data_IF_068465348521
#
_entry.id   IF_068465348521
#
_cell.length_a   1.000
_cell.length_b   1.000
_cell.length_c   1.000
_cell.angle_alpha   90.00
_cell.angle_beta   90.00
_cell.angle_gamma   90.00
#
_symmetry.space_group_name_H-M   'P 1'
#
loop_
_entity.id
_entity.type
_entity.pdbx_description
1 polymer ?
#
# COMPACT_ATOMS: atom_id res chain seq x y z
N UNK A 1 22.31 -7.42 10.75
CA UNK A 1 21.34 -7.19 10.12
C UNK A 1 20.26 -7.27 11.05
N UNK A 2 19.49 -6.23 11.37
CA UNK A 2 18.50 -5.87 12.29
C UNK A 2 17.04 -6.15 11.20
N UNK A 3 16.85 -5.82 10.04
CA UNK A 3 15.89 -5.29 9.03
C UNK A 3 16.04 -5.54 7.37
N UNK A 4 15.37 -6.57 7.04
CA UNK A 4 15.81 -6.44 5.94
C UNK A 4 13.87 -6.26 5.09
N UNK A 5 14.01 -4.98 3.79
CA UNK A 5 13.04 -4.36 3.00
C UNK A 5 12.98 -5.03 2.22
N UNK A 6 11.66 -6.16 1.59
CA UNK A 6 11.71 -6.59 0.81
C UNK A 6 10.88 -5.95 -0.14
N UNK A 7 10.99 -5.28 -1.70
CA UNK A 7 10.46 -4.99 -2.53
C UNK A 7 10.19 -5.63 -3.53
N UNK A 8 8.93 -6.05 -3.85
CA UNK A 8 8.75 -7.04 -4.85
C UNK A 8 8.17 -5.56 -6.39
N UNK A 9 8.99 -5.41 -7.75
CA UNK A 9 8.46 -4.50 -8.40
C UNK A 9 8.18 -5.53 -10.02
N UNK A 10 6.80 -4.68 -10.49
CA UNK A 10 6.60 -4.70 -11.52
C UNK A 10 5.68 -3.83 -12.56
N UNK A 11 6.88 -3.40 -13.22
CA UNK A 11 6.28 -2.34 -14.26
C UNK A 11 5.81 -1.11 -13.32
N UNK A 12 6.20 -0.27 -12.36
CA UNK A 12 6.15 1.05 -12.04
C UNK A 12 7.40 1.91 -11.58
N UNK A 13 8.17 1.68 -11.84
CA UNK A 13 9.78 2.51 -12.48
C UNK A 13 9.29 3.46 -10.98
N UNK A 14 8.80 4.73 -11.63
CA UNK A 14 8.94 6.15 -10.82
C UNK A 14 8.11 5.82 -9.24
N UNK A 15 7.14 5.12 -9.20
CA UNK A 15 6.88 4.45 -7.64
C UNK A 15 7.88 3.65 -7.02
N UNK A 16 8.42 2.82 -7.36
CA UNK A 16 9.34 2.06 -7.26
C UNK A 16 10.69 2.63 -6.54
N UNK A 17 10.95 4.06 -7.20
CA UNK A 17 12.06 4.84 -7.19
C UNK A 17 11.50 6.18 -5.90
N UNK A 18 10.21 5.88 -5.59
CA UNK A 18 9.85 7.33 -4.58
C UNK A 18 10.03 5.65 -3.38
N UNK A 19 9.35 4.63 -3.70
CA UNK A 19 9.01 3.59 -2.12
C UNK A 19 10.94 3.51 -1.83
N UNK A 20 11.89 2.91 -2.66
CA UNK A 20 13.37 2.74 -2.28
C UNK A 20 13.56 4.47 -1.66
N UNK A 21 13.77 5.69 -1.81
CA UNK A 21 13.53 6.90 -1.31
C UNK A 21 13.27 6.96 0.14
N UNK A 22 11.61 6.60 0.13
CA UNK A 22 10.96 6.76 1.40
C UNK A 22 11.79 5.78 2.44
N UNK A 23 12.21 4.13 2.28
CA UNK A 23 12.52 3.17 2.28
C UNK A 23 14.57 4.06 3.36
N UNK A 24 14.98 4.05 2.34
CA UNK A 24 16.55 4.99 2.47
C UNK A 24 16.74 5.75 3.76
N UNK A 25 15.60 6.84 3.84
CA UNK A 25 15.57 7.04 4.83
C UNK A 25 14.95 7.04 6.01
N UNK A 26 14.09 6.27 5.64
CA UNK A 26 13.59 5.32 7.46
C UNK A 26 14.49 4.29 7.77
N UNK A 27 15.13 3.81 7.25
CA UNK A 27 16.29 2.94 7.71
C UNK A 27 17.31 4.06 8.09
N UNK A 28 17.85 4.88 7.86
CA UNK A 28 18.96 5.70 8.19
C UNK A 28 19.91 5.02 9.34
N UNK A 29 19.07 4.89 10.93
CA UNK A 29 19.60 4.45 11.81
C UNK A 29 19.50 3.29 11.82
N UNK A 30 18.97 2.48 11.63
CA UNK A 30 18.96 0.92 11.58
C UNK A 30 19.79 0.11 11.04
N UNK A 31 20.66 -0.82 11.66
CA UNK A 31 21.16 -1.75 10.83
C UNK A 31 20.29 -2.75 10.13
N UNK A 32 20.13 -2.26 9.01
CA UNK A 32 19.12 -2.62 7.70
C UNK A 32 19.18 -2.82 6.35
N UNK A 33 18.62 -4.11 5.33
CA UNK A 33 19.42 -3.43 4.13
C UNK A 33 18.18 -3.29 3.10
N UNK A 34 17.84 -3.10 1.84
CA UNK A 34 16.85 -3.44 1.08
C UNK A 34 17.39 -4.00 -0.01
N UNK A 35 16.13 -4.86 -0.64
CA UNK A 35 16.09 -6.11 -1.76
C UNK A 35 15.51 -5.67 -2.57
N UNK A 36 15.41 -5.61 -3.95
CA UNK A 36 14.29 -5.21 -4.54
C UNK A 36 14.60 -6.54 -5.90
N UNK A 37 13.35 -7.01 -5.91
CA UNK A 37 13.18 -7.66 -6.67
C UNK A 37 12.22 -7.69 -8.04
N UNK A 38 13.17 -7.39 -9.30
CA UNK A 38 11.97 -7.23 -10.26
C UNK A 38 11.57 -8.20 -11.08
N UNK A 39 10.32 -8.56 -11.08
CA UNK A 39 9.54 -9.55 -12.14
C UNK A 39 9.19 -9.47 -13.55
N UNK A 40 10.89 -9.36 -14.07
CA UNK A 40 10.67 -9.07 -15.72
C UNK A 40 9.78 -7.77 -16.36
N UNK A 41 10.11 -6.93 -15.52
CA UNK A 41 9.33 -5.44 -15.73
C UNK A 41 9.87 -5.52 -17.01
N UNK A 42 9.22 -4.40 -17.96
CA UNK A 42 9.54 -3.95 -19.60
C UNK A 42 9.36 -2.74 -19.59
N UNK A 43 9.56 -1.90 -18.54
CA UNK A 43 10.39 -0.11 -17.90
C UNK A 43 11.66 -0.29 -17.55
N UNK A 44 11.77 0.98 -17.21
CA UNK A 44 13.32 1.10 -16.95
C UNK A 44 13.71 1.26 -15.75
N UNK A 45 12.39 0.63 -15.24
CA UNK A 45 13.07 -0.20 -13.51
C UNK A 45 14.20 -0.31 -13.00
N UNK A 46 14.78 -1.45 -13.70
CA UNK A 46 16.05 -2.00 -13.56
C UNK A 46 16.99 -1.28 -14.17
N UNK A 47 16.77 -0.71 -15.08
CA UNK A 47 18.25 0.41 -15.12
C UNK A 47 18.01 1.71 -14.35
N UNK A 48 17.02 2.13 -14.14
CA UNK A 48 17.09 2.99 -12.72
C UNK A 48 17.44 2.63 -11.53
N UNK A 49 17.22 1.17 -11.43
CA UNK A 49 18.03 0.73 -9.94
C UNK A 49 19.12 0.59 -10.14
N UNK A 50 19.70 -0.12 -11.13
CA UNK A 50 21.34 0.12 -11.20
C UNK A 50 21.92 0.96 -11.37
N UNK A 51 21.45 2.42 -11.84
CA UNK A 51 22.26 3.72 -12.27
C UNK A 51 22.11 4.62 -10.27
N UNK A 52 20.94 4.74 -10.22
CA UNK A 52 20.64 5.68 -8.96
C UNK A 52 20.90 5.18 -7.90
N UNK A 53 20.55 3.51 -7.35
CA UNK A 53 20.76 3.06 -6.23
C UNK A 53 21.63 1.81 -6.39
N UNK A 54 23.21 1.47 -6.70
CA UNK A 54 24.16 0.70 -7.32
C UNK A 54 24.49 -0.28 -5.90
N UNK A 55 24.15 0.24 -4.57
CA UNK A 55 24.56 -0.42 -3.43
C UNK A 55 23.18 -1.01 -2.74
N UNK A 56 21.43 -1.07 -3.89
CA UNK A 56 20.59 -1.65 -3.14
C UNK A 56 20.50 -2.89 -3.43
N UNK A 57 20.56 -4.24 -3.22
CA UNK A 57 20.71 -5.21 -3.84
C UNK A 57 19.48 -5.42 -4.79
N UNK A 58 19.47 -5.56 -6.08
CA UNK A 58 18.34 -5.38 -7.12
C UNK A 58 18.73 -7.22 -7.71
N UNK A 59 17.44 -7.93 -7.57
CA UNK A 59 17.55 -9.64 -8.11
C UNK A 59 15.96 -9.22 -9.31
N UNK A 60 17.17 -9.83 -10.71
CA UNK A 60 16.19 -9.67 -12.18
C UNK A 60 15.39 -10.85 -12.75
N UNK A 61 14.47 -11.08 -12.07
CA UNK A 61 14.02 -12.56 -12.45
C UNK A 61 13.76 -12.45 -14.01
N UNK A 62 13.54 -13.77 -14.94
CA UNK A 62 13.67 -13.92 -15.99
C UNK A 62 12.26 -13.87 -16.55
N UNK A 63 11.46 -14.42 -15.86
CA UNK A 63 9.79 -13.88 -15.81
C UNK A 63 9.27 -13.20 -14.56
N UNK A 64 7.66 -12.94 -14.76
CA UNK A 64 6.89 -13.11 -13.86
C UNK A 64 6.70 -14.14 -12.80
N UNK A 65 7.15 -14.19 -12.12
CA UNK A 65 6.48 -15.15 -11.24
C UNK A 65 5.73 -15.02 -10.40
N UNK A 66 4.97 -14.29 -10.28
CA UNK A 66 3.56 -13.71 -9.41
C UNK A 66 4.07 -13.06 -7.85
N UNK A 67 3.57 -12.96 -7.20
CA UNK A 67 3.57 -12.10 -5.75
C UNK A 67 4.17 -12.90 -4.82
N UNK A 68 3.84 -14.35 -4.55
CA UNK A 68 4.47 -15.25 -4.22
C UNK A 68 6.19 -15.35 -3.98
N UNK A 69 6.34 -16.01 -5.09
CA UNK A 69 7.47 -16.71 -5.70
C UNK A 69 8.69 -15.30 -5.62
N UNK A 70 7.95 -14.23 -6.34
CA UNK A 70 8.94 -12.94 -6.28
C UNK A 70 9.40 -12.68 -5.02
N UNK A 71 8.21 -12.73 -4.03
CA UNK A 71 8.86 -12.33 -2.55
C UNK A 71 9.59 -13.50 -1.74
N UNK A 72 9.52 -14.43 -1.99
CA UNK A 72 10.18 -16.21 -1.55
C UNK A 72 11.67 -15.66 -1.78
N UNK A 73 12.30 -15.40 -3.29
CA UNK A 73 12.87 -15.08 -3.29
C UNK A 73 13.99 -14.02 -3.31
N UNK A 74 13.31 -13.08 -2.46
CA UNK A 74 13.93 -12.00 -1.87
C UNK A 74 14.37 -12.15 -0.44
N UNK A 75 13.16 -12.96 0.00
CA UNK A 75 13.62 -13.45 1.25
C UNK A 75 14.54 -13.77 1.76
N UNK A 76 14.71 -14.93 0.69
CA UNK A 76 15.72 -15.95 0.73
C UNK A 76 17.37 -15.43 0.46
N UNK A 77 17.18 -14.25 0.25
CA UNK A 77 18.19 -13.60 -0.43
C UNK A 77 19.12 -12.64 1.26
N UNK A 78 17.53 -12.27 2.23
CA UNK A 78 17.84 -11.96 3.44
C UNK A 78 18.39 -12.05 4.74
N UNK A 79 19.05 -11.24 5.24
CA UNK A 79 19.68 -11.75 6.18
C UNK A 79 19.10 -11.07 7.89
N UNK A 80 18.37 -10.19 7.84
CA UNK A 80 18.02 -9.29 8.65
C UNK A 80 17.17 -10.42 9.65
N UNK A 81 16.69 -10.32 10.91
CA UNK A 81 16.51 -10.74 11.99
C UNK A 81 14.48 -10.79 12.07
N UNK A 82 14.58 -9.48 11.30
CA UNK A 82 13.04 -9.35 10.92
C UNK A 82 12.87 -9.07 9.88
N UNK A 83 11.86 -9.25 8.65
CA UNK A 83 11.74 -9.22 7.11
C UNK A 83 10.20 -7.89 7.16
N UNK A 84 10.60 -7.02 6.35
CA UNK A 84 9.24 -6.43 5.80
C UNK A 84 8.78 -6.33 4.12
N UNK A 85 7.73 -7.63 4.09
CA UNK A 85 7.40 -7.36 3.34
C UNK A 85 6.65 -6.23 2.45
N UNK A 86 6.96 -5.19 1.44
CA UNK A 86 6.72 -3.92 0.88
C UNK A 86 6.21 -3.91 -0.76
N UNK A 87 5.23 -3.46 -0.60
CA UNK A 87 4.82 -3.19 -2.15
C UNK A 87 5.39 -1.60 -2.85
N UNK A 88 6.59 -1.80 -4.14
CA UNK A 88 6.64 -0.76 -4.50
C UNK A 88 6.19 0.88 -5.02
N UNK A 89 4.66 0.61 -4.48
CA UNK A 89 3.62 1.83 -4.79
C UNK A 89 3.64 2.19 -3.31
N UNK A 90 4.38 2.37 -2.87
CA UNK A 90 3.82 2.47 -0.98
C UNK A 90 4.96 3.60 -0.57
N UNK A 91 4.95 4.55 0.66
CA UNK A 91 5.87 5.37 0.99
C UNK A 91 5.85 5.47 2.43
N UNK A 92 7.21 5.27 3.14
CA UNK A 92 6.87 5.26 4.17
C UNK A 92 7.31 6.61 5.01
N UNK A 93 7.07 6.52 6.66
CA UNK A 93 7.70 7.68 7.13
C UNK A 93 8.72 7.34 7.79
N UNK A 94 9.83 8.17 8.11
CA UNK A 94 11.12 8.19 8.31
C UNK A 94 10.89 7.42 9.83
N UNK A 95 10.06 7.45 10.80
CA UNK A 95 10.14 6.92 11.96
C UNK A 95 9.62 5.28 12.03
N UNK A 96 8.80 4.76 10.86
CA UNK A 96 7.78 3.72 10.56
C UNK A 96 8.94 2.31 11.26
N UNK A 97 9.44 2.11 10.53
CA UNK A 97 10.74 1.25 11.05
C UNK A 97 10.97 0.74 12.66
N UNK A 98 11.11 1.96 12.81
CA UNK A 98 11.71 2.30 14.48
C UNK A 98 10.66 1.86 15.27
N UNK A 99 9.32 2.60 14.78
CA UNK A 99 8.92 2.05 15.96
C UNK A 99 8.16 0.57 15.78
N UNK A 100 7.85 -0.05 14.65
CA UNK A 100 7.69 -1.00 14.20
C UNK A 100 8.38 -2.52 14.97
N UNK A 101 9.79 -1.75 14.95
CA UNK A 101 10.40 -3.03 16.08
C UNK A 101 10.41 -2.95 17.19
N UNK A 102 10.33 -1.64 17.63
CA UNK A 102 10.01 -1.48 19.39
C UNK A 102 8.96 -2.32 19.55
N UNK A 103 7.57 -1.87 18.54
CA UNK A 103 6.62 -2.93 18.88
C UNK A 103 6.75 -4.24 18.98
N UNK A 104 7.17 -5.08 18.43
CA UNK A 104 7.73 -6.26 17.69
C UNK A 104 8.73 -6.79 19.06
N UNK A 105 9.42 -5.86 19.27
CA UNK A 105 10.52 -6.77 20.90
C UNK A 105 9.65 -6.81 21.40
N UNK A 106 8.43 -6.21 21.97
CA UNK A 106 7.75 -6.23 23.34
C UNK A 106 6.83 -7.73 22.61
N UNK A 107 6.36 -8.18 22.04
CA UNK A 107 5.83 -9.42 21.75
C UNK A 107 6.13 -10.49 21.97
N UNK A 108 5.81 -11.63 22.82
CA UNK A 108 6.48 -13.24 22.99
C UNK A 108 5.75 -13.90 21.60
N UNK A 109 5.17 -14.08 20.84
CA UNK A 109 3.79 -14.65 20.19
C UNK A 109 3.92 -13.76 19.01
N UNK A 110 4.87 -13.06 17.99
CA UNK A 110 4.43 -12.00 16.84
C UNK A 110 4.22 -12.92 16.10
N UNK A 111 3.01 -12.67 15.58
CA UNK A 111 3.04 -13.20 13.93
C UNK A 111 3.63 -11.94 13.27
N UNK A 112 2.09 -11.42 12.59
CA UNK A 112 2.60 -10.69 11.44
C UNK A 112 2.23 -9.40 11.71
N UNK A 113 2.85 -7.76 11.40
CA UNK A 113 2.14 -6.83 11.80
C UNK A 113 1.91 -6.06 10.39
N UNK A 114 0.82 -5.62 10.49
CA UNK A 114 0.58 -4.60 9.19
C UNK A 114 -0.01 -2.97 10.07
N UNK A 115 0.44 -1.73 9.21
CA UNK A 115 0.26 -0.76 9.88
C UNK A 115 -1.06 0.24 9.06
N UNK A 116 -1.11 1.40 9.58
CA UNK A 116 -1.99 2.07 9.11
C UNK A 116 -2.07 2.43 7.03
N UNK A 117 -3.03 1.96 6.69
CA UNK A 117 -2.43 2.19 5.25
C UNK A 117 -3.67 3.59 4.86
N UNK A 118 -3.02 4.75 3.82
CA UNK A 118 -3.97 5.58 3.62
C UNK A 118 -3.83 5.39 2.02
N UNK A 119 -4.32 5.90 1.04
CA UNK A 119 -4.38 5.91 -0.59
C UNK A 119 -3.67 7.71 -0.63
N UNK A 120 -3.74 7.78 -2.25
CA UNK A 120 -3.10 9.12 -2.65
C UNK A 120 -3.74 10.23 -2.33
N UNK A 121 -5.38 10.23 -2.17
CA UNK A 121 -6.25 10.96 -1.43
C UNK A 121 -5.59 11.26 0.08
N UNK A 122 -5.47 10.51 0.79
CA UNK A 122 -5.83 10.43 1.85
C UNK A 122 -6.89 9.64 2.84
N UNK A 123 -7.38 9.08 2.19
CA UNK A 123 -8.23 7.99 2.56
C UNK A 123 -8.13 6.65 2.89
N UNK A 124 -8.44 6.64 4.39
CA UNK A 124 -7.88 5.48 5.17
C UNK A 124 -8.53 4.13 3.59
N UNK A 125 -7.39 3.38 4.16
CA UNK A 125 -8.01 1.53 3.77
C UNK A 125 -7.48 0.72 4.37
N UNK A 126 -9.45 0.27 4.80
CA UNK A 126 -9.87 -0.59 6.00
C UNK A 126 -8.66 -1.96 5.77
N UNK A 127 -9.00 -1.63 4.44
CA UNK A 127 -8.24 -3.60 4.30
C UNK A 127 -7.18 -4.15 4.71
N UNK A 128 -6.05 -2.68 5.04
CA UNK A 128 -4.75 -2.96 5.54
C UNK A 128 -5.14 -4.38 7.17
N UNK A 129 -6.54 -4.10 7.18
CA UNK A 129 -6.94 -5.18 8.41
C UNK A 129 -8.42 -5.68 7.95
N UNK A 130 -8.59 -7.24 8.38
CA UNK A 130 -9.31 -8.22 7.88
C UNK A 130 -9.92 -8.96 9.11
N UNK A 131 -10.65 -9.56 8.89
CA UNK A 131 -11.12 -10.82 9.41
C UNK A 131 -10.97 -12.53 8.47
N UNK A 132 -10.40 -13.63 9.09
CA UNK A 132 -10.29 -14.39 8.16
C UNK A 132 -11.59 -14.51 7.34
N UNK A 133 -11.18 -14.66 5.87
CA UNK A 133 -12.40 -14.57 4.76
C UNK A 133 -13.87 -15.87 5.01
N UNK A 134 -14.28 -16.12 5.92
CA UNK A 134 -14.66 -17.62 6.50
C UNK A 134 -16.22 -16.88 4.75
N UNK A 135 -17.12 -17.96 4.67
CA UNK A 135 -18.07 -18.43 4.26
C UNK A 135 -19.46 -16.95 4.65
N UNK A 136 -19.27 -17.09 5.65
CA UNK A 136 -20.24 -16.04 6.45
C UNK A 136 -19.29 -14.52 6.32
N UNK A 137 -18.30 -14.58 6.52
CA UNK A 137 -17.74 -12.85 6.34
C UNK A 137 -17.90 -12.52 5.18
N UNK A 138 -17.82 -13.26 3.99
CA UNK A 138 -17.45 -13.50 2.35
C UNK A 138 -19.34 -12.45 2.23
N UNK A 139 -20.50 -12.87 2.85
CA UNK A 139 -21.60 -12.77 2.56
C UNK A 139 -21.97 -11.48 3.24
N UNK A 140 -21.54 -11.13 4.75
CA UNK A 140 -21.60 -9.78 5.08
C UNK A 140 -21.10 -8.84 4.33
N UNK A 141 -19.95 -9.23 3.53
CA UNK A 141 -19.22 -7.74 2.35
C UNK A 141 -20.22 -8.01 1.29
N UNK A 142 -20.51 -8.97 0.72
CA UNK A 142 -21.27 -8.46 -0.06
C UNK A 142 -22.91 -8.01 -0.05
N UNK A 143 -23.14 -8.10 0.68
CA UNK A 143 -24.60 -7.90 1.12
C UNK A 143 -24.25 -6.54 2.05
N UNK A 144 -23.30 -6.27 2.47
CA UNK A 144 -23.05 -5.07 2.84
C UNK A 144 -23.40 -4.40 4.28
N UNK A 145 -23.72 -5.96 4.97
CA UNK A 145 -24.28 -6.04 6.43
C UNK A 145 -23.23 -5.15 7.38
N UNK A 146 -21.95 -5.64 7.31
CA UNK A 146 -20.64 -5.14 7.95
C UNK A 146 -20.94 -3.43 8.02
N UNK A 147 -21.63 -2.79 7.30
CA UNK A 147 -21.94 -1.21 7.04
C UNK A 147 -22.92 -0.86 7.69
N UNK A 148 -24.25 -1.81 7.88
CA UNK A 148 -25.15 -1.61 8.41
C UNK A 148 -25.28 -1.99 9.97
N UNK A 149 -24.11 -3.12 10.55
CA UNK A 149 -24.15 -3.51 11.89
C UNK A 149 -22.49 -3.68 11.91
N UNK A 150 -22.05 -2.17 11.97
CA UNK A 150 -20.60 -2.04 12.34
C UNK A 150 -20.03 -2.70 13.39
N UNK A 151 -21.21 -2.30 14.57
CA UNK A 151 -20.44 -2.70 15.66
C UNK A 151 -21.20 -4.22 16.08
N UNK A 152 -21.50 -5.13 15.17
CA UNK A 152 -22.03 -6.21 15.83
C UNK A 152 -20.46 -7.14 15.20
N UNK A 153 -20.47 -7.91 16.40
CA UNK A 153 -19.27 -9.08 16.02
C UNK A 153 -19.55 -10.17 15.06
N UNK A 154 -20.62 -10.60 14.71
CA UNK A 154 -21.58 -11.10 13.58
C UNK A 154 -20.87 -10.71 12.43
N UNK A 155 -21.37 -9.26 12.22
CA UNK A 155 -20.87 -8.89 10.83
C UNK A 155 -19.72 -7.66 10.63
N UNK A 156 -18.91 -7.35 11.40
CA UNK A 156 -17.89 -6.47 11.57
C UNK A 156 -16.63 -7.06 11.52
N UNK A 157 -16.55 -8.62 10.73
CA UNK A 157 -15.17 -8.90 10.58
C UNK A 157 -14.93 -8.64 9.70
N UNK A 158 -15.29 -8.69 8.96
CA UNK A 158 -14.27 -8.48 7.23
C UNK A 158 -13.66 -7.22 7.23
N UNK A 159 -13.66 -6.55 8.01
CA UNK A 159 -12.81 -5.24 8.20
C UNK A 159 -12.06 -5.29 9.66
N UNK A 160 -12.26 -5.77 10.14
CA UNK A 160 -12.07 -5.87 11.71
C UNK A 160 -12.11 -4.76 12.08
N UNK A 161 -13.56 -4.64 12.11
CA UNK A 161 -14.09 -2.92 12.17
C UNK A 161 -14.40 -2.80 14.43
N UNK A 162 -14.10 -4.32 14.83
CA UNK A 162 -13.96 -4.07 16.40
C UNK A 162 -12.79 -3.04 16.88
N UNK A 163 -11.59 -2.80 15.69
CA UNK A 163 -10.68 -1.99 15.82
C UNK A 163 -10.82 -0.83 15.05
N UNK A 164 -10.97 0.91 15.38
CA UNK A 164 -10.52 1.66 14.74
C UNK A 164 -9.47 2.17 13.84
N UNK A 165 -9.46 2.83 12.91
CA UNK A 165 -8.42 3.18 12.43
C UNK A 165 -7.40 3.55 13.04
N UNK A 166 -7.35 4.58 14.22
CA UNK A 166 -6.29 5.33 15.14
C UNK A 166 -6.41 3.61 16.38
N UNK A 167 -6.09 2.82 16.16
CA UNK A 167 -6.40 2.19 17.39
C UNK A 167 -5.31 0.76 16.92
N UNK A 168 -4.25 0.21 18.02
CA UNK A 168 -3.53 -0.49 17.95
C UNK A 168 -4.21 -1.96 18.30
N UNK A 169 -4.26 -3.01 17.74
CA UNK A 169 -5.03 -4.34 18.27
C UNK A 169 -4.60 -5.69 17.08
N UNK A 170 -5.24 -6.87 17.91
CA UNK A 170 -4.74 -8.16 17.20
C UNK A 170 -6.16 -7.77 16.35
N UNK A 171 -5.74 -8.21 15.10
CA UNK A 171 -6.35 -9.09 14.03
C UNK A 171 -5.95 -9.77 13.33
N UNK A 172 -7.25 -10.88 12.42
CA UNK A 172 -6.57 -12.07 12.17
C UNK A 172 -5.59 -12.15 10.73
N UNK A 173 -6.43 -11.35 9.59
CA UNK A 173 -5.56 -11.16 8.54
C UNK A 173 -4.97 -9.58 7.95
N UNK A 174 -3.83 -9.38 7.36
CA UNK A 174 -2.85 -8.44 7.34
C UNK A 174 -2.95 -8.42 5.49
N UNK A 175 -2.85 -7.31 4.89
CA UNK A 175 -2.16 -7.19 3.44
C UNK A 175 -1.23 -7.18 3.10
N UNK A 176 -0.39 -7.65 2.06
CA UNK A 176 0.78 -7.69 1.15
C UNK A 176 1.50 -6.14 0.84
N UNK A 177 0.41 -5.60 1.12
CA UNK A 177 1.03 -3.68 0.91
C UNK A 177 2.06 -3.87 2.19
N UNK A 178 1.88 -4.27 3.04
CA UNK A 178 2.79 -4.15 4.12
C UNK A 178 2.65 -5.03 4.81
N UNK A 179 4.20 -6.06 5.47
CA UNK A 179 3.78 -7.40 6.06
C UNK A 179 5.24 -7.55 7.20
N UNK A 180 5.38 -7.06 7.93
CA UNK A 180 6.75 -7.25 9.30
C UNK A 180 6.41 -8.51 9.79
N UNK A 181 7.76 -9.33 9.84
CA UNK A 181 7.37 -10.27 10.93
C UNK A 181 8.56 -10.83 11.03
N UNK A 182 9.13 -11.87 12.04
CA UNK A 182 10.94 -12.25 11.97
C UNK A 182 10.56 -13.48 10.77
N UNK A 183 12.20 -13.52 10.61
CA UNK A 183 12.83 -13.85 9.45
C UNK A 183 12.33 -15.64 10.06
N UNK A 184 12.07 -15.83 10.86
CA UNK A 184 12.52 -17.42 11.50
C UNK A 184 10.91 -17.72 11.10
N UNK A 185 10.12 -17.09 11.83
CA UNK A 185 8.43 -17.34 11.43
C UNK A 185 8.28 -17.50 10.16
N UNK A 186 8.66 -16.55 9.23
CA UNK A 186 8.67 -16.76 7.77
C UNK A 186 9.35 -17.98 7.40
N UNK A 187 10.10 -18.88 7.49
CA UNK A 187 10.65 -19.57 7.57
C UNK A 187 10.14 -21.35 8.17
N UNK A 188 9.67 -20.70 9.12
CA UNK A 188 8.44 -21.87 9.79
C UNK A 188 7.04 -22.04 8.98
N UNK A 189 6.92 -21.16 8.50
CA UNK A 189 5.53 -21.09 7.44
C UNK A 189 5.99 -21.25 5.93
N UNK A 190 7.30 -21.87 5.57
CA UNK A 190 7.90 -22.14 4.18
C UNK A 190 7.32 -20.74 3.47
N UNK A 191 7.36 -19.83 3.74
CA UNK A 191 7.01 -18.52 3.15
C UNK A 191 5.48 -18.15 2.46
N UNK A 192 5.49 -17.52 1.28
CA UNK A 192 4.56 -17.28 0.63
C UNK A 192 4.14 -18.76 -0.12
N UNK A 193 3.19 -19.16 -0.30
CA UNK A 193 2.44 -20.34 -1.08
C UNK A 193 2.95 -20.22 -2.73
N UNK A 194 3.81 -20.61 -3.21
CA UNK A 194 3.70 -20.70 -4.58
C UNK A 194 2.80 -21.09 -5.52
N UNK A 195 2.32 -22.29 -5.22
CA UNK A 195 0.94 -21.85 -5.82
C UNK A 195 -0.05 -21.43 -6.31
N UNK A 196 0.09 -20.31 -5.27
CA UNK A 196 -0.81 -18.98 -5.39
C UNK A 196 0.03 -17.80 -6.49
N UNK A 197 -0.36 -17.54 -7.52
CA UNK A 197 -0.25 -16.22 -8.12
C UNK A 197 0.12 -14.79 -7.45
N UNK A 198 -1.48 -14.42 -6.52
CA UNK A 198 -1.31 -13.22 -6.45
C UNK A 198 -2.95 -13.44 -5.44
N UNK A 199 -3.19 -12.38 -5.09
CA UNK A 199 -4.11 -11.94 -3.71
C UNK A 199 -5.03 -12.73 -2.77
N UNK A 200 -4.70 -14.29 -2.07
CA UNK A 200 -4.71 -14.99 -1.96
C UNK A 200 -3.55 -14.86 -1.00
N UNK A 201 -1.76 -14.60 -0.95
CA UNK A 201 -0.90 -14.62 -0.50
C UNK A 201 -0.82 -13.98 0.69
N UNK A 202 -1.26 -13.11 1.13
CA UNK A 202 -1.46 -12.37 2.31
C UNK A 202 -2.48 -13.19 3.24
N UNK A 203 -3.57 -13.24 2.84
CA UNK A 203 -4.27 -13.70 3.60
C UNK A 203 -3.98 -15.41 4.25
N UNK A 204 -3.55 -16.42 3.00
CA UNK A 204 -3.19 -17.37 3.93
C UNK A 204 -1.87 -17.52 4.39
N UNK A 205 -0.77 -16.56 4.18
CA UNK A 205 0.65 -16.40 5.13
C UNK A 205 -0.07 -16.04 6.59
N UNK A 206 -0.93 -15.46 6.81
CA UNK A 206 -1.89 -14.36 7.78
C UNK A 206 -2.39 -15.51 8.35
N UNK A 207 -3.35 -16.67 7.46
CA UNK A 207 -3.94 -17.46 8.27
C UNK A 207 -3.42 -18.55 9.08
N UNK A 208 -1.75 -18.49 7.87
CA UNK A 208 -0.90 -19.86 8.80
C UNK A 208 -0.36 -19.19 9.96
N UNK A 209 0.35 -18.19 9.51
CA UNK A 209 0.69 -18.13 11.43
C UNK A 209 -0.19 -17.94 12.23
N UNK A 210 -1.80 -17.17 12.38
CA UNK A 210 -2.58 -18.02 13.47
C UNK A 210 -2.35 -19.39 14.24
N UNK A 211 -2.61 -20.41 12.91
CA UNK A 211 -2.50 -21.35 12.86
C UNK A 211 -1.49 -22.36 13.92
N UNK A 212 -0.21 -21.28 14.06
CA UNK A 212 0.80 -21.75 14.38
C UNK A 212 1.02 -20.68 15.80
N UNK A 213 -0.58 -20.27 16.09
CA UNK A 213 -0.74 -19.89 17.63
C UNK A 213 -0.14 -18.42 17.84
N UNK A 214 0.18 -17.88 17.00
CA UNK A 214 0.99 -16.76 16.45
C UNK A 214 -0.19 -15.19 16.20
N UNK A 215 0.23 -14.32 17.00
CA UNK A 215 -0.67 -13.10 16.94
C UNK A 215 -0.11 -12.15 16.11
N UNK A 216 -1.37 -11.63 15.05
CA UNK A 216 -1.56 -10.63 13.62
C UNK A 216 -1.89 -9.79 14.64
N UNK A 217 -0.68 -8.40 14.14
CA UNK A 217 -1.33 -6.84 15.08
C UNK A 217 -1.37 -6.09 13.78
N UNK A 218 -2.80 -5.22 14.02
CA UNK A 218 -2.44 -3.94 13.40
C UNK A 218 -1.96 -2.35 14.37
N UNK A 219 -1.20 -2.09 13.54
CA UNK A 219 -0.32 -0.95 14.33
C UNK A 219 -0.74 0.38 13.52
N UNK A 220 -1.07 1.56 14.32
CA UNK A 220 -1.65 2.43 13.94
C UNK A 220 -0.78 3.45 14.03
N UNK A 221 0.21 3.39 15.26
CA UNK A 221 0.87 4.82 15.18
C UNK A 221 2.20 5.14 14.32
N UNK A 222 2.05 4.29 13.01
CA UNK A 222 2.45 4.98 11.30
C UNK A 222 1.72 4.83 10.62
N UNK A 223 1.69 5.62 9.72
CA UNK A 223 0.77 5.56 8.38
C UNK A 223 2.21 5.42 7.52
N UNK A 224 1.48 4.49 6.82
CA UNK A 224 2.18 4.13 5.03
C UNK A 224 1.38 4.72 4.12
N UNK A 225 1.64 5.30 3.31
CA UNK A 225 0.80 5.87 2.01
C UNK A 225 0.65 4.63 1.32
N UNK A 226 -0.02 4.12 0.28
CA UNK A 226 -0.08 3.05 -0.10
C UNK A 226 -1.03 3.68 -1.88
N UNK A 227 -1.00 4.33 -2.81
CA UNK A 227 -1.26 4.40 -4.33
C UNK A 227 -2.17 3.45 -4.43
N UNK A 228 -1.86 2.08 -4.66
CA UNK A 228 -3.29 0.68 -4.64
C UNK A 228 -3.25 0.73 -6.33
N UNK A 229 -2.71 -0.32 -7.05
CA UNK A 229 -3.32 -0.26 -7.79
C UNK A 229 -2.52 -0.22 -9.35
N UNK A 230 -0.96 0.32 -9.15
CA UNK A 230 -0.15 0.92 -10.04
C UNK A 230 0.08 -0.22 -11.12
N UNK A 231 0.58 -1.70 -10.36
CA UNK A 231 1.06 -2.42 -11.31
C UNK A 231 -0.13 -3.73 -11.61
N UNK A 232 -1.37 -3.20 -11.49
CA UNK A 232 -2.84 -4.15 -11.57
C UNK A 232 -3.69 -3.46 -12.49
N UNK A 233 -3.95 -4.16 -13.65
CA UNK A 233 -5.83 -3.60 -14.05
C UNK A 233 -6.55 -4.42 -13.70
N UNK A 234 -7.52 -3.57 -13.41
CA UNK A 234 -9.12 -4.27 -12.89
C UNK A 234 -9.93 -4.64 -13.93
N UNK A 235 -9.19 -5.33 -14.46
CA UNK A 235 -10.04 -5.76 -15.72
C UNK A 235 -10.65 -7.42 -15.32
N UNK A 236 -11.04 -8.11 -16.62
CA UNK A 236 -11.62 -9.53 -16.65
C UNK A 236 -10.45 -10.63 -15.74
N UNK A 237 -9.41 -10.64 -16.64
CA UNK A 237 -8.33 -11.30 -15.98
C UNK A 237 -7.80 -10.80 -14.12
N UNK A 238 -7.79 -9.98 -13.55
CA UNK A 238 -7.89 -9.57 -12.40
C UNK A 238 -9.09 -10.50 -11.62
N UNK A 239 -10.38 -10.44 -11.93
CA UNK A 239 -11.50 -10.99 -11.36
C UNK A 239 -11.31 -12.11 -11.64
N UNK A 240 -10.86 -13.29 -12.46
CA UNK A 240 -10.63 -14.62 -12.56
C UNK A 240 -9.57 -15.21 -11.67
N UNK A 241 -8.24 -14.10 -11.78
CA UNK A 241 -7.19 -14.57 -10.47
C UNK A 241 -7.78 -14.14 -9.45
N UNK A 242 -8.59 -13.37 -8.69
CA UNK A 242 -8.79 -13.28 -7.70
C UNK A 242 -9.86 -14.77 -7.24
N UNK A 243 -10.68 -14.90 -8.24
CA UNK A 243 -11.51 -16.00 -7.89
C UNK A 243 -10.45 -17.25 -7.61
N UNK A 244 -10.08 -17.72 -8.41
CA UNK A 244 -8.48 -18.64 -8.46
C UNK A 244 -7.67 -18.93 -7.45
N UNK A 245 -7.57 -17.61 -6.72
CA UNK A 245 -6.91 -17.36 -5.49
C UNK A 245 -7.83 -17.25 -4.27
N UNK A 246 -9.00 -16.83 -4.13
CA UNK A 246 -10.05 -17.79 -3.23
C UNK A 246 -10.48 -18.98 -3.19
N UNK A 247 -10.43 -19.46 -4.56
CA UNK A 247 -10.75 -21.45 -4.31
C UNK A 247 -9.73 -21.98 -4.29
N UNK A 248 -8.73 -21.36 -3.79
CA UNK A 248 -6.93 -22.18 -3.60
C UNK A 248 -6.87 -22.01 -2.02
N UNK A 249 -7.05 -20.40 -1.60
CA UNK A 249 -7.42 -20.66 0.00
C UNK A 249 -8.35 -21.69 0.55
N UNK A 250 -9.51 -21.83 -0.27
CA UNK A 250 -10.52 -22.00 0.79
C UNK A 250 -10.41 -23.63 0.71
N UNK A 251 -9.57 -24.04 -0.43
CA UNK A 251 -9.65 -25.50 -0.62
C UNK A 251 -7.93 -26.13 0.33
N UNK A 252 -7.39 -25.05 0.51
CA UNK A 252 -5.97 -25.40 1.21
C UNK A 252 -7.01 -25.54 2.83
N UNK A 253 -7.33 -24.21 3.43
CA UNK A 253 -7.88 -24.45 4.73
C UNK A 253 -9.10 -24.48 5.07
N UNK A 254 -10.54 -24.71 4.44
CA UNK A 254 -11.49 -25.36 4.53
C UNK A 254 -11.99 -27.30 3.70
N UNK A 255 -12.79 -27.65 4.67
CA UNK A 255 -13.45 -28.61 4.01
C UNK A 255 -14.27 -27.91 2.89
N UNK A 256 -14.14 -28.81 1.89
CA UNK A 256 -15.00 -29.17 0.59
C UNK A 256 -16.42 -28.82 1.01
N UNK A 257 -16.78 -28.00 1.26
CA UNK A 257 -18.34 -27.64 1.88
C UNK A 257 -19.51 -27.32 0.04
N UNK A 258 -20.08 -27.72 -0.61
CA UNK A 258 -20.84 -27.35 -1.19
C UNK A 258 -21.81 -26.43 -0.99
N UNK A 259 -22.03 -25.50 0.24
CA UNK A 259 -22.61 -24.83 0.11
C UNK A 259 -21.43 -23.55 -0.28
N UNK A 260 -20.12 -23.52 0.06
CA UNK A 260 -19.33 -22.52 -0.08
C UNK A 260 -18.86 -22.30 -1.67
N UNK A 261 -19.17 -23.59 -2.32
CA UNK A 261 -18.69 -23.44 -4.06
C UNK A 261 -20.02 -22.74 -4.43
N UNK A 262 -21.34 -23.08 -3.98
CA UNK A 262 -22.21 -22.13 -4.04
C UNK A 262 -22.53 -20.62 -3.94
N UNK A 263 -22.05 -20.20 -2.77
CA UNK A 263 -22.33 -18.98 -2.20
C UNK A 263 -20.95 -18.10 -2.74
N UNK A 264 -19.54 -18.64 -3.22
CA UNK A 264 -18.89 -18.18 -4.15
C UNK A 264 -19.26 -18.23 -5.43
N UNK A 265 -20.04 -19.16 -6.04
CA UNK A 265 -20.88 -18.71 -7.49
C UNK A 265 -21.28 -17.61 -7.41
N UNK A 266 -22.46 -17.67 -6.58
CA UNK A 266 -23.45 -15.74 -6.10
C UNK A 266 -22.80 -15.22 -5.50
N UNK A 267 -22.04 -14.86 -4.93
CA UNK A 267 -20.52 -13.60 -5.10
C UNK A 267 -20.42 -13.58 -6.40
N UNK A 268 -19.93 -14.31 -6.64
CA UNK A 268 -19.45 -13.83 -8.23
C UNK A 268 -20.43 -13.26 -9.27
N UNK A 269 -21.32 -14.14 -9.43
CA UNK A 269 -22.91 -13.68 -10.07
C UNK A 269 -23.49 -11.83 -9.37
N UNK A 270 -23.48 -12.03 -8.43
CA UNK A 270 -23.42 -10.68 -7.59
C UNK A 270 -22.51 -9.49 -7.68
N UNK A 271 -21.43 -10.20 -8.12
CA UNK A 271 -20.31 -9.05 -8.18
C UNK A 271 -20.28 -8.31 -9.53
N UNK A 272 -20.52 -9.50 -10.62
CA UNK A 272 -20.53 -8.76 -11.82
C UNK A 272 -21.71 -8.26 -12.16
N UNK A 273 -22.79 -8.59 -11.55
CA UNK A 273 -24.28 -7.84 -11.89
C UNK A 273 -24.00 -6.24 -11.32
N UNK A 274 -23.56 -6.40 -10.45
CA UNK A 274 -22.73 -5.23 -9.50
C UNK A 274 -22.27 -4.20 -10.56
N UNK A 275 -21.57 -4.72 -11.21
CA UNK A 275 -20.28 -4.40 -12.08
C UNK A 275 -20.92 -4.18 -13.13
N UNK A 276 -21.53 -4.87 -13.46
CA UNK A 276 -22.68 -4.16 -14.73
C UNK A 276 -23.25 -3.31 -14.74
N UNK A 277 -24.03 -2.19 -13.38
CA UNK A 277 -24.33 -1.23 -13.12
C UNK A 277 -23.09 -0.17 -12.09
N UNK A 278 -21.83 -0.46 -12.03
CA UNK A 278 -21.47 0.23 -12.13
C UNK A 278 -20.83 1.33 -13.41
N UNK A 279 -20.95 1.88 -13.83
CA UNK A 279 -20.61 2.29 -14.93
C UNK A 279 -18.58 3.14 -14.34
N UNK A 280 -18.29 3.34 -16.13
CA UNK A 280 -16.75 3.78 -15.78
C UNK A 280 -16.09 5.15 -14.71
N UNK A 281 -15.29 4.58 -13.85
CA UNK A 281 -14.92 5.58 -13.04
C UNK A 281 -14.27 7.12 -13.76
N UNK A 282 -15.35 7.66 -13.73
CA UNK A 282 -15.04 9.36 -14.34
C UNK A 282 -14.23 10.39 -13.33
N UNK A 283 -13.06 10.11 -14.51
CA UNK A 283 -11.41 10.72 -14.06
C UNK A 283 -12.28 12.06 -13.42
N UNK A 284 -11.49 11.88 -11.94
CA UNK A 284 -11.84 13.78 -11.41
C UNK A 284 -11.37 14.80 -12.27
N UNK A 285 -12.41 15.81 -12.70
CA UNK A 285 -11.41 16.99 -13.22
C UNK A 285 -10.58 18.11 -12.82
N UNK A 286 -10.15 18.30 -13.33
CA UNK A 286 -8.97 19.22 -13.86
C UNK A 286 -9.01 20.08 -11.94
N UNK A 287 -7.38 20.55 -11.70
CA UNK A 287 -7.62 21.20 -10.66
C UNK A 287 -7.54 22.96 -11.38
N UNK A 288 -8.21 23.30 -9.85
CA UNK A 288 -8.88 25.35 -10.54
C UNK A 288 -7.18 25.68 -10.33
N UNK A 289 -6.38 25.22 -9.49
CA UNK A 289 -5.17 25.65 -8.95
C UNK A 289 -4.54 24.88 -8.00
N UNK A 290 -3.01 24.65 -8.52
CA UNK A 290 -2.04 24.13 -7.93
C UNK A 290 -1.49 24.78 -6.87
N UNK A 291 -0.93 23.91 -5.77
CA UNK A 291 -0.64 25.12 -4.44
C UNK A 291 0.53 24.22 -4.55
N UNK A 292 1.98 24.42 -4.52
CA UNK A 292 3.08 24.38 -4.48
C UNK A 292 3.91 24.66 -3.00
N UNK A 293 4.21 23.89 -2.03
CA UNK A 293 4.81 23.88 -0.97
C UNK A 293 6.12 23.18 -1.12
N UNK A 294 6.88 23.92 -1.06
CA UNK A 294 8.39 23.93 -0.94
C UNK A 294 9.16 25.62 -0.78
N UNK A 295 10.81 25.23 -0.31
CA UNK A 295 11.07 26.38 0.08
C UNK A 295 12.21 26.65 -1.76
N UNK A 296 11.95 26.38 -2.48
CA UNK A 296 12.55 26.11 -3.80
C UNK A 296 11.76 27.24 -4.77
N UNK A 297 12.42 28.68 -4.62
CA UNK A 297 11.77 29.40 -5.35
C UNK A 297 11.76 29.31 -6.71
N UNK A 298 12.84 28.77 -7.09
CA UNK A 298 13.20 28.60 -8.75
C UNK A 298 13.00 27.87 -9.81
N UNK A 299 11.65 26.84 -8.50
CA UNK A 299 10.80 25.48 -9.60
C UNK A 299 9.73 26.14 -9.31
N UNK A 300 9.61 27.39 -8.39
CA UNK A 300 8.16 27.80 -8.10
C UNK A 300 7.99 27.96 -9.71
N UNK A 301 9.03 29.25 -10.11
CA UNK A 301 8.71 30.47 -11.06
C UNK A 301 8.32 29.37 -12.13
N UNK A 302 8.70 27.75 -12.61
CA UNK A 302 8.89 27.02 -13.79
C UNK A 302 7.92 26.20 -13.67
N UNK A 303 7.14 25.84 -12.42
CA UNK A 303 5.66 25.18 -12.37
C UNK A 303 4.43 25.54 -13.51
N UNK A 304 4.44 26.83 -13.63
CA UNK A 304 2.98 27.35 -13.97
C UNK A 304 3.37 27.17 -15.48
N UNK A 305 4.34 26.67 -16.30
CA UNK A 305 4.48 26.45 -17.57
C UNK A 305 4.15 25.29 -17.92
N UNK A 306 5.40 24.79 -16.93
CA UNK A 306 4.91 23.22 -17.08
C UNK A 306 3.34 22.15 -16.73
N UNK A 307 3.25 23.05 -15.82
CA UNK A 307 1.83 22.51 -15.53
C UNK A 307 0.38 23.19 -16.09
N UNK A 308 0.60 23.78 -16.87
CA UNK A 308 -0.14 24.56 -17.90
C UNK A 308 -1.53 25.38 -16.92
N UNK A 309 -1.15 25.68 -15.67
CA UNK A 309 -1.95 26.19 -14.54
C UNK A 309 -1.60 27.09 -13.19
N UNK A 310 -2.59 27.65 -13.03
CA UNK A 310 -2.09 28.73 -11.94
C UNK A 310 -1.58 28.12 -10.30
N UNK A 311 -0.17 28.29 -10.54
CA UNK A 311 0.50 28.10 -9.34
C UNK A 311 0.49 29.09 -8.59
N UNK A 312 0.50 28.53 -6.79
CA UNK A 312 0.10 29.19 -6.01
C UNK A 312 1.56 28.53 -4.96
N UNK A 313 2.77 29.51 -4.82
CA UNK A 313 3.60 29.10 -3.79
C UNK A 313 3.65 29.46 -2.00
N UNK A 314 3.76 28.14 -1.29
CA UNK A 314 3.59 27.75 -0.46
C UNK A 314 4.88 28.02 0.41
N UNK A 315 5.42 28.42 1.18
CA UNK A 315 6.49 28.55 1.73
C UNK A 315 6.22 28.18 3.42
N UNK A 316 6.75 26.68 4.14
CA UNK A 316 6.33 26.20 5.05
C UNK A 316 7.08 26.29 6.19
N UNK A 317 7.96 27.50 5.65
CA UNK A 317 8.25 27.66 7.01
C UNK A 317 7.89 29.39 7.58
N UNK A 318 6.64 30.17 6.78
CA UNK A 318 6.43 31.17 7.03
C UNK A 318 5.30 30.96 7.35
N UNK A 319 4.33 30.20 7.16
CA UNK A 319 2.90 29.54 7.29
C UNK A 319 2.56 28.61 8.00
N UNK A 320 1.74 29.31 9.56
CA UNK A 320 0.87 27.82 9.85
C UNK A 320 0.27 27.05 8.98
N UNK A 321 0.27 26.05 8.93
CA UNK A 321 -0.23 24.84 8.59
C UNK A 321 -2.04 25.27 8.03
N UNK A 322 -2.11 25.68 7.11
CA UNK A 322 -3.67 26.17 6.97
C UNK A 322 -4.61 24.99 6.46
N UNK A 323 -6.02 25.63 7.42
CA UNK A 323 -7.21 24.65 7.19
C UNK A 323 -6.77 24.33 5.54
N UNK A 324 -7.21 23.04 4.90
CA UNK A 324 -7.84 22.78 3.49
C UNK A 324 -8.84 23.62 3.09
N UNK A 325 -9.97 23.52 4.39
CA UNK A 325 -11.36 24.42 4.12
C UNK A 325 -10.83 26.00 3.43
N UNK A 326 -9.75 26.65 3.98
CA UNK A 326 -9.55 27.90 4.22
C UNK A 326 -8.79 28.22 2.87
N UNK A 327 -7.43 27.36 2.52
CA UNK A 327 -7.09 27.17 1.05
C UNK A 327 -7.92 27.61 -0.29
N UNK A 328 -8.83 26.37 -0.22
CA UNK A 328 -9.19 26.47 -1.25
C UNK A 328 -11.07 26.63 -1.61
N UNK A 329 -11.85 27.49 -0.23
CA UNK A 329 -12.77 27.62 -0.61
C UNK A 329 -13.70 27.25 -1.19
N UNK A 330 -13.57 26.16 -1.43
CA UNK A 330 -14.91 24.63 -2.11
C UNK A 330 -14.34 24.23 -3.84
N UNK A 331 -13.22 25.03 -4.47
CA UNK A 331 -12.67 25.20 -5.13
C UNK A 331 -11.90 23.99 -5.54
N UNK A 332 -11.57 23.29 -6.60
CA UNK A 332 -10.67 21.74 -6.65
C UNK A 332 -9.55 22.45 -7.07
N UNK A 333 -8.51 21.73 -6.26
CA UNK A 333 -6.71 22.15 -5.99
C UNK A 333 -6.23 20.86 -6.13
N UNK A 334 -5.29 21.11 -6.35
CA UNK A 334 -3.73 19.63 -6.27
C UNK A 334 -2.52 20.58 -5.52
N UNK A 335 -2.38 19.92 -4.06
CA UNK A 335 -1.10 19.98 -3.52
C UNK A 335 -0.21 19.19 -3.99
N UNK A 336 1.40 20.02 -4.47
CA UNK A 336 2.46 19.30 -4.70
C UNK A 336 3.34 19.20 -3.41
N UNK A 337 3.67 18.67 -2.75
CA UNK A 337 4.86 18.39 -1.70
C UNK A 337 5.97 18.32 -2.31
N UNK A 338 6.65 18.77 -2.20
CA UNK A 338 8.28 18.89 -2.20
C UNK A 338 9.15 18.37 -1.16
N UNK A 339 9.67 17.18 -1.24
CA UNK A 339 10.28 16.00 -0.72
C UNK A 339 11.89 16.41 -0.05
N UNK A 340 12.15 17.46 -0.95
CA UNK A 340 13.34 18.09 -0.68
C UNK A 340 13.51 18.93 0.44
N UNK A 341 12.24 19.84 1.14
CA UNK A 341 11.99 20.53 2.08
C UNK A 341 10.47 19.54 2.85
N UNK A 342 10.13 19.23 2.90
CA UNK A 342 9.17 18.52 3.37
C UNK A 342 9.69 16.89 3.32
N UNK A 343 9.67 16.29 5.09
CA UNK A 343 10.74 15.12 5.45
C UNK A 343 8.39 13.88 4.78
N UNK A 344 8.67 12.52 4.61
CA UNK A 344 8.10 11.74 3.92
C UNK A 344 6.83 12.01 4.95
N UNK A 345 7.16 11.83 6.20
CA UNK A 345 6.39 11.75 7.39
C UNK A 345 5.64 13.28 7.81
N UNK A 346 6.05 14.14 7.14
CA UNK A 346 5.00 15.66 7.08
C UNK A 346 4.29 15.16 5.86
N UNK A 347 4.64 14.66 4.82
CA UNK A 347 3.95 14.57 3.44
C UNK A 347 2.65 13.84 3.74
N UNK A 348 2.84 12.22 4.00
CA UNK A 348 1.96 11.72 4.53
C UNK A 348 0.74 12.55 5.70
N UNK A 349 1.46 12.99 6.75
CA UNK A 349 0.29 13.75 7.77
C UNK A 349 0.00 15.02 6.76
N UNK A 350 0.43 15.42 6.09
CA UNK A 350 -0.13 16.57 5.41
C UNK A 350 -1.52 16.04 3.99
N UNK A 351 -1.48 14.32 3.99
CA UNK A 351 -2.46 14.23 2.86
C UNK A 351 -3.14 13.40 3.45
N UNK A 352 -3.22 13.35 5.16
CA UNK A 352 -4.15 12.54 5.84
C UNK A 352 -5.17 13.41 6.45
N UNK A 353 -4.41 15.20 6.94
CA UNK A 353 -4.92 15.77 7.40
C UNK A 353 -5.53 16.88 6.84
N UNK A 354 -5.52 17.30 5.44
CA UNK A 354 -6.23 18.24 4.62
C UNK A 354 -6.76 17.22 3.58
N UNK A 355 -6.86 16.09 3.54
CA UNK A 355 -7.96 14.66 3.00
C UNK A 355 -9.27 15.66 2.44
N UNK A 356 -9.80 15.95 1.20
CA UNK A 356 -11.09 16.61 1.18
C UNK A 356 -11.28 16.13 -0.73
N UNK A 357 -12.33 15.94 -0.99
CA UNK A 357 -13.43 15.42 -1.93
C UNK A 357 -12.74 16.16 -3.49
N UNK A 358 -12.51 17.65 -2.70
CA UNK A 358 -11.73 18.33 -3.66
C UNK A 358 -10.54 18.60 -4.00
N UNK A 359 -9.82 18.25 -3.42
CA UNK A 359 -8.12 18.21 -3.04
C UNK A 359 -7.82 17.02 -3.56
N UNK A 360 -6.82 17.16 -4.28
CA UNK A 360 -5.54 16.08 -4.71
C UNK A 360 -4.16 16.17 -4.49
N UNK A 361 -3.49 15.11 -4.35
CA UNK A 361 -1.93 15.35 -3.68
C UNK A 361 -1.41 14.96 -4.63
N UNK A 362 0.29 15.31 -4.92
CA UNK A 362 1.01 14.92 -5.53
C UNK A 362 2.47 14.99 -4.53
N UNK A 363 3.60 14.19 -4.54
CA UNK A 363 4.85 14.42 -4.28
C UNK A 363 5.82 14.50 -4.97
N UNK A 364 6.64 15.58 -4.86
CA UNK A 364 7.79 16.00 -5.94
C UNK A 364 8.91 15.21 -5.02
N UNK A 365 9.37 14.05 -5.40
CA UNK A 365 10.72 13.33 -4.69
C UNK A 365 11.90 13.77 -5.07
N UNK A 366 12.56 13.88 -3.72
CA UNK A 366 14.07 14.04 -3.14
C UNK A 366 14.93 13.33 -4.70
N UNK A 367 15.61 15.12 -5.42
CA UNK A 367 16.40 14.71 -6.13
C UNK A 367 15.59 13.83 -7.88
N UNK A 368 14.90 13.92 -8.06
CA UNK A 368 13.83 13.79 -8.95
C UNK A 368 13.46 14.70 -10.10
N UNK A 369 13.82 14.42 -11.13
CA UNK A 369 12.75 15.13 -12.16
C UNK A 369 11.20 14.77 -12.40
N UNK A 370 10.39 14.43 -11.81
CA UNK A 370 9.02 13.90 -11.53
C UNK A 370 8.26 14.71 -10.32
N UNK A 371 6.98 14.93 -10.54
CA UNK A 371 6.09 14.55 -9.25
C UNK A 371 4.71 13.50 -9.62
N UNK A 372 4.49 12.82 -8.63
CA UNK A 372 4.03 11.74 -8.26
C UNK A 372 2.76 11.63 -7.54
N UNK A 373 1.97 10.86 -7.74
CA UNK A 373 0.58 10.62 -6.92
C UNK A 373 -0.42 10.38 -7.78
N UNK A 374 -1.53 9.83 -7.15
CA UNK A 374 -2.87 9.45 -7.41
C UNK A 374 -3.89 10.24 -6.97
N UNK A 375 -4.76 10.10 -7.69
CA UNK A 375 -6.08 10.96 -7.83
C UNK A 375 -7.26 10.17 -7.05
N UNK A 376 -7.33 8.45 -7.14
CA UNK A 376 -7.98 7.30 -6.45
C UNK A 376 -7.24 6.58 -6.52
N UNK A 377 -7.95 5.41 -5.71
CA UNK A 377 -7.46 3.72 -5.58
C UNK A 377 -7.85 3.46 -6.39
N UNK A 378 -8.41 3.68 -7.69
CA UNK A 378 -8.93 2.81 -8.36
C UNK A 378 -8.17 3.03 -9.98
N UNK A 379 -7.56 4.07 -10.13
CA UNK A 379 -6.80 4.51 -11.09
C UNK A 379 -5.47 4.20 -10.91
N UNK A 380 -4.79 4.61 -12.11
CA UNK A 380 -3.34 4.50 -12.24
C UNK A 380 -2.95 5.96 -11.71
N UNK A 381 -2.19 6.35 -11.41
CA UNK A 381 -1.29 7.15 -10.77
C UNK A 381 -0.90 8.21 -11.71
N UNK A 382 -0.65 9.07 -11.91
CA UNK A 382 -0.12 10.22 -12.72
C UNK A 382 1.34 10.74 -12.55
N UNK A 383 2.18 10.80 -13.67
CA UNK A 383 3.54 11.46 -13.44
C UNK A 383 3.62 12.03 -14.54
N UNK A 384 4.35 13.33 -14.00
CA UNK A 384 4.33 14.87 -14.39
C UNK A 384 6.27 14.67 -14.76
N UNK A 385 6.53 14.94 -15.36
CA UNK A 385 8.12 15.38 -15.57
C UNK A 385 8.44 16.82 -15.75
N UNK A 386 9.35 17.36 -15.19
CA UNK A 386 10.12 18.63 -14.94
C UNK A 386 10.79 18.93 -15.93
N UNK A 387 11.16 18.16 -16.65
CA UNK A 387 12.29 18.20 -17.75
C UNK A 387 11.61 19.61 -18.83
#
# INVERSE_FOLDING_TARGET
MQLSVIILNYNVRYFLEQCVLSVQEAISTLDAEIIVVDNNSSDESCLMMKNKFPNIKLIENASNFGFPKGNNIGVSQASGKYICILNPDTVVAEDTFVKILAFAERQTDLGIIGCKLIDGTGGFLPESKRGIPTPWIAFTKILGLYKIFPKTKLFNQYYAQHLGENETGKVDILVGAFMFLERNLYKELEGFDENCFMYADDIDLSYRALQKQKVNYYFHETTVLHYKGESTVKDEKYMKRFQEAMTFFYKKHFKKSWFFEFFIQIGIWFFSFVKMFQGKVKSKPLPESVFFCSSNKILSEKLPSILKNKVLFLDLKKEKMVNSCLLFKGKRGEIILDNHYISFKKCIKMIETLKDKNITFKIFPKNTNFIIGSNSRNDRGQIIKIE
#
